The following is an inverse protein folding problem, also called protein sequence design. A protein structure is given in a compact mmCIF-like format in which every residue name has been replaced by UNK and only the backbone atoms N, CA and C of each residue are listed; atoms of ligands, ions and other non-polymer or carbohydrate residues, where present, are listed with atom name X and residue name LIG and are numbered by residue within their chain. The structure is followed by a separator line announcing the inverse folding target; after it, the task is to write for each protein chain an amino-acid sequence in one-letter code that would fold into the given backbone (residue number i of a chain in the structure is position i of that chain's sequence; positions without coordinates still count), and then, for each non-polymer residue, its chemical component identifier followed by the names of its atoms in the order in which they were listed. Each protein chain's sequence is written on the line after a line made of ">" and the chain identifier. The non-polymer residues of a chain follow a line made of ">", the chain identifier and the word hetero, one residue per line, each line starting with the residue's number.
data_IF_402429194327
#
_entry.id   IF_402429194327
#
_cell.length_a   1.000
_cell.length_b   1.000
_cell.length_c   1.000
_cell.angle_alpha   90.00
_cell.angle_beta   90.00
_cell.angle_gamma   90.00
#
_symmetry.space_group_name_H-M   'P 1'
#
loop_
_entity.id
_entity.type
_entity.pdbx_description
1 polymer ?
#
# COMPACT_ATOMS: atom_id res chain seq x y z
N UNK A 1 9.88 -18.79 -19.48
CA UNK A 1 8.94 -17.98 -18.74
C UNK A 1 9.67 -16.47 -18.56
N UNK A 2 9.39 -15.47 -19.63
CA UNK A 2 9.77 -13.99 -18.65
C UNK A 2 9.47 -14.00 -17.73
N UNK A 3 10.33 -13.38 -16.06
CA UNK A 3 10.11 -12.98 -14.82
C UNK A 3 8.57 -12.09 -14.72
N UNK A 4 7.86 -12.60 -14.18
CA UNK A 4 6.66 -11.65 -14.12
C UNK A 4 7.31 -10.49 -13.57
N UNK A 5 7.18 -9.04 -14.38
CA UNK A 5 7.04 -7.75 -13.24
C UNK A 5 6.06 -7.77 -11.88
N UNK A 6 6.97 -7.55 -10.62
CA UNK A 6 6.19 -7.30 -9.35
C UNK A 6 4.99 -6.51 -9.57
N UNK A 7 3.59 -6.55 -9.26
CA UNK A 7 2.87 -5.92 -9.71
C UNK A 7 2.36 -5.49 -7.91
N UNK A 8 1.64 -4.76 -7.35
CA UNK A 8 1.15 -3.72 -6.37
C UNK A 8 0.15 -5.01 -6.26
N UNK A 9 -0.13 -5.16 -4.90
CA UNK A 9 -1.17 -5.91 -4.66
C UNK A 9 -2.38 -5.17 -3.98
N UNK A 10 -2.98 -3.68 -4.24
CA UNK A 10 -3.83 -2.95 -3.54
C UNK A 10 -3.77 -1.89 -4.86
N UNK A 11 -4.21 -1.52 -5.33
CA UNK A 11 -4.68 -0.42 -6.44
C UNK A 11 -4.73 0.97 -5.77
N UNK A 12 -4.56 2.14 -6.33
CA UNK A 12 -4.89 3.55 -5.92
C UNK A 12 -6.65 3.40 -5.92
N UNK A 13 -7.35 4.28 -4.72
CA UNK A 13 -8.83 4.38 -4.77
C UNK A 13 -9.16 3.10 -3.59
N UNK A 14 -8.66 2.12 -3.78
CA UNK A 14 -9.24 0.77 -2.55
C UNK A 14 -9.18 1.25 -1.35
N UNK A 15 -10.44 0.94 -1.01
CA UNK A 15 -10.49 0.58 0.65
C UNK A 15 -9.60 -0.35 1.33
N UNK A 16 -8.76 -0.41 2.27
CA UNK A 16 -7.92 -1.70 3.09
C UNK A 16 -8.09 -1.26 4.30
N UNK A 17 -7.74 -2.66 4.94
CA UNK A 17 -7.68 -2.42 6.29
C UNK A 17 -5.95 -2.31 7.10
N UNK A 18 -5.32 -1.63 8.10
CA UNK A 18 -4.16 -1.67 8.24
C UNK A 18 -3.80 -1.81 9.70
N UNK A 19 -3.38 -2.73 10.04
CA UNK A 19 -3.18 -3.56 11.13
C UNK A 19 -2.28 -2.87 12.16
N UNK A 20 -2.52 -1.70 13.58
CA UNK A 20 -1.71 -1.15 14.12
C UNK A 20 -2.15 -1.64 15.60
N UNK A 21 -1.19 -2.20 16.17
CA UNK A 21 -0.61 -2.82 17.53
C UNK A 21 -1.94 -3.92 17.52
N UNK A 22 -3.01 -3.41 17.92
CA UNK A 22 -4.04 -5.10 18.09
C UNK A 22 -5.44 -4.52 17.71
N UNK A 23 -5.09 -3.90 16.61
CA UNK A 23 -6.67 -2.77 16.01
C UNK A 23 -6.35 -2.94 14.62
N UNK A 24 -7.23 -3.08 13.67
CA UNK A 24 -7.63 -2.55 12.03
C UNK A 24 -8.17 -1.15 11.83
N UNK A 25 -7.43 -0.73 11.13
CA UNK A 25 -8.02 0.27 10.97
C UNK A 25 -8.55 0.47 9.20
N UNK A 26 -9.80 0.93 9.79
CA UNK A 26 -10.06 1.48 7.40
C UNK A 26 -9.23 2.74 7.66
N UNK A 27 -8.56 2.44 5.89
CA UNK A 27 -8.13 3.51 5.04
C UNK A 27 -8.50 3.55 3.74
N UNK A 28 -7.80 4.22 2.72
CA UNK A 28 -7.71 4.34 1.49
C UNK A 28 -6.55 4.62 0.91
N UNK A 29 -5.77 3.34 -0.25
CA UNK A 29 -4.56 3.55 -0.62
C UNK A 29 -4.22 5.05 -1.87
N UNK A 30 -3.49 5.94 -1.80
CA UNK A 30 -3.37 7.26 -2.23
C UNK A 30 -2.76 6.56 -3.42
N UNK A 31 -1.55 5.90 -3.15
CA UNK A 31 -0.54 5.78 -4.25
C UNK A 31 0.38 4.52 -3.99
N UNK A 32 0.92 4.08 -4.68
CA UNK A 32 2.07 2.63 -4.80
C UNK A 32 3.21 2.99 -5.29
N UNK A 33 4.09 2.54 -4.25
CA UNK A 33 5.66 2.60 -4.80
C UNK A 33 6.27 1.21 -4.64
N UNK A 34 7.43 1.30 -5.30
CA UNK A 34 8.33 -0.27 -5.44
C UNK A 34 9.70 0.33 -3.95
N UNK A 35 9.19 -0.20 -2.94
CA UNK A 35 10.28 0.39 -1.72
C UNK A 35 11.82 0.78 -2.00
N UNK A 36 12.22 0.17 -2.75
CA UNK A 36 13.85 -0.13 -3.24
C UNK A 36 13.64 0.16 -4.72
N UNK A 37 14.33 1.06 -5.70
CA UNK A 37 13.97 0.51 -6.52
C UNK A 37 15.07 -0.18 -7.19
N UNK A 38 16.20 -0.24 -6.63
CA UNK A 38 17.27 -1.30 -7.18
C UNK A 38 17.00 -2.53 -6.29
N UNK A 39 16.21 -2.95 -5.30
CA UNK A 39 16.15 -4.33 -4.79
C UNK A 39 14.36 -4.43 -4.69
N UNK A 40 14.35 -5.11 -6.17
CA UNK A 40 12.59 -5.08 -6.53
C UNK A 40 12.43 -6.51 -5.52
N UNK A 41 12.88 -6.88 -4.62
CA UNK A 41 12.63 -7.70 -3.90
C UNK A 41 11.69 -7.58 -2.09
N UNK A 42 12.06 -6.33 -2.01
CA UNK A 42 11.81 -5.71 -1.14
C UNK A 42 10.65 -4.97 -0.79
N UNK A 43 9.31 -5.27 -2.21
CA UNK A 43 7.92 -5.31 -2.15
C UNK A 43 7.46 -3.66 -2.42
N UNK A 44 6.10 -2.85 -2.03
CA UNK A 44 5.73 -2.07 -2.34
C UNK A 44 5.49 -1.56 -0.88
N UNK A 45 5.56 -0.43 -1.13
CA UNK A 45 5.32 0.75 0.08
C UNK A 45 3.74 1.64 -0.38
N UNK A 46 2.71 1.49 0.36
CA UNK A 46 1.55 2.31 0.48
C UNK A 46 1.45 3.67 1.17
N UNK A 47 1.11 4.61 0.42
CA UNK A 47 0.54 5.98 0.80
C UNK A 47 -0.84 5.64 1.24
N UNK A 48 -1.54 5.42 2.20
CA UNK A 48 -3.10 5.14 2.99
C UNK A 48 -3.06 6.53 3.48
N UNK A 49 -4.21 6.92 3.42
CA UNK A 49 -5.40 8.15 4.04
C UNK A 49 -6.17 6.90 5.08
N UNK A 50 -6.41 7.23 6.39
CA UNK A 50 -7.48 6.74 7.56
C UNK A 50 -8.39 7.33 7.69
N UNK A 51 -9.25 6.28 7.47
CA UNK A 51 -11.02 6.71 7.80
C UNK A 51 -11.26 8.00 9.12
N UNK A 52 -11.73 8.70 8.98
CA UNK A 52 -11.92 9.85 10.18
C UNK A 52 -10.80 10.86 10.27
N UNK A 53 -10.06 10.58 9.91
CA UNK A 53 -8.53 11.87 9.87
C UNK A 53 -8.56 12.99 9.33
N UNK A 54 -8.61 13.86 9.49
CA UNK A 54 -8.63 15.01 8.68
C UNK A 54 -8.25 15.11 7.41
N UNK A 55 -8.77 15.30 6.46
CA UNK A 55 -8.83 15.95 4.96
C UNK A 55 -7.70 16.75 4.73
N UNK A 56 -6.05 16.31 4.41
CA UNK A 56 -5.50 17.41 3.79
C UNK A 56 -5.53 17.42 1.93
#
# INVERSE_FOLDING_TARGET
>A
MAPATPTPAYSKDEKVLCFHHELLYEAKVLDSKVKDPNDRKEGFMYRVHYKGWKNT
#
